data_IF_691086854914
#
_entry.id   IF_691086854914
#
_cell.length_a   1.000
_cell.length_b   1.000
_cell.length_c   1.000
_cell.angle_alpha   90.00
_cell.angle_beta   90.00
_cell.angle_gamma   90.00
#
_symmetry.space_group_name_H-M   'P 1'
#
loop_
_entity.id
_entity.type
_entity.pdbx_description
1 polymer ?
#
# COMPACT_ATOMS: atom_id res chain seq x y z
N UNK A 1 20.08 2.94 20.21
CA UNK A 1 19.47 1.93 19.10
C UNK A 1 19.21 1.91 18.24
N UNK A 2 19.81 1.02 17.26
CA UNK A 2 19.16 1.15 16.03
C UNK A 2 17.73 0.77 15.10
N UNK A 3 17.53 1.62 14.48
CA UNK A 3 16.29 0.65 13.85
C UNK A 3 16.08 -0.25 13.10
N UNK A 4 15.48 -1.59 13.75
CA UNK A 4 15.16 -2.63 12.85
C UNK A 4 14.82 -2.95 11.01
N UNK A 5 14.13 -1.54 10.95
CA UNK A 5 13.17 -1.94 9.84
C UNK A 5 14.04 -2.30 8.86
N UNK A 6 13.73 -3.56 8.21
CA UNK A 6 13.33 -4.71 7.61
C UNK A 6 13.38 -3.82 5.97
N UNK A 7 12.64 -2.84 5.82
CA UNK A 7 12.31 -2.18 4.48
C UNK A 7 11.86 -1.07 5.16
N UNK A 8 12.88 -0.28 3.80
CA UNK A 8 13.12 1.13 3.73
C UNK A 8 11.61 2.10 3.33
N UNK A 9 11.05 3.08 3.86
CA UNK A 9 10.27 3.94 3.42
C UNK A 9 9.90 5.06 2.74
N UNK A 10 9.47 5.16 1.67
CA UNK A 10 10.05 6.08 0.96
C UNK A 10 8.96 7.05 1.13
N UNK A 11 8.58 8.34 1.21
CA UNK A 11 7.38 9.14 1.17
C UNK A 11 6.69 9.91 -0.54
N UNK A 12 5.86 9.28 -0.82
CA UNK A 12 5.03 9.08 -1.93
C UNK A 12 3.41 10.12 -1.66
N UNK A 13 3.24 10.52 -2.74
CA UNK A 13 2.17 10.85 -3.46
C UNK A 13 1.24 10.58 -3.91
N UNK A 14 0.38 9.31 -4.03
CA UNK A 14 -0.16 8.10 -5.08
C UNK A 14 -1.47 7.88 -4.87
N UNK A 15 -2.16 8.14 -6.02
CA UNK A 15 -3.57 8.47 -5.80
C UNK A 15 -3.78 6.64 -6.11
N UNK A 16 -4.53 5.82 -5.37
CA UNK A 16 -4.50 4.73 -4.79
C UNK A 16 -6.09 4.31 -5.05
N UNK A 17 -6.83 3.08 -5.31
CA UNK A 17 -8.56 2.95 -5.32
C UNK A 17 -7.65 1.40 -4.62
N UNK A 18 -8.66 1.43 -3.40
CA UNK A 18 -8.72 0.27 -2.52
C UNK A 18 -9.38 -0.60 -2.11
N UNK A 19 -9.69 -1.69 -2.56
CA UNK A 19 -10.94 -2.78 -2.66
C UNK A 19 -10.71 -3.56 -1.70
N UNK A 20 -11.59 -3.58 -0.39
CA UNK A 20 -11.52 -4.31 0.29
C UNK A 20 -12.29 -5.57 -0.48
N UNK A 21 -11.71 -7.08 0.28
CA UNK A 21 -12.46 -7.90 -0.06
C UNK A 21 -14.20 -8.24 0.46
N UNK A 22 -15.13 -8.60 -1.07
CA UNK A 22 -16.31 -8.50 -0.18
C UNK A 22 -16.86 -7.13 -0.05
N UNK A 23 -16.18 -5.88 -0.54
CA UNK A 23 -16.57 -4.49 -0.06
C UNK A 23 -16.59 -3.96 -1.83
N UNK A 24 -16.93 -2.17 -1.75
CA UNK A 24 -16.63 -1.88 -2.72
C UNK A 24 -15.43 -0.59 -2.35
N UNK A 25 -14.82 -0.64 -3.25
CA UNK A 25 -13.69 0.06 -3.65
C UNK A 25 -13.90 1.65 -3.03
N UNK A 26 -12.85 1.98 -2.47
CA UNK A 26 -12.50 3.56 -1.95
C UNK A 26 -10.98 4.59 -2.53
N UNK A 27 -11.42 5.92 -2.89
CA UNK A 27 -10.58 6.50 -3.12
C UNK A 27 -9.76 6.51 -1.59
N UNK A 28 -7.77 6.89 -1.75
CA UNK A 28 -7.35 6.67 -1.05
C UNK A 28 -5.69 7.45 -1.29
N UNK A 29 -5.06 7.56 -0.51
CA UNK A 29 -3.61 8.70 -1.66
C UNK A 29 -2.20 7.69 -0.38
N UNK A 30 -1.71 7.32 -1.47
CA UNK A 30 -0.20 6.15 -0.55
C UNK A 30 0.74 7.65 -0.34
N UNK A 31 0.62 7.85 1.08
CA UNK A 31 1.33 8.30 1.10
C UNK A 31 2.98 7.77 1.81
N UNK A 32 3.58 6.43 2.02
CA UNK A 32 4.50 5.88 2.23
C UNK A 32 4.07 4.97 1.88
N UNK A 33 5.33 4.20 1.00
CA UNK A 33 6.11 3.00 0.56
C UNK A 33 7.44 2.19 0.63
N UNK A 34 7.17 0.65 1.15
CA UNK A 34 8.10 0.32 1.34
C UNK A 34 7.85 -1.21 0.46
N UNK A 35 8.76 -1.86 0.47
CA UNK A 35 8.76 -3.23 -0.30
C UNK A 35 7.42 -4.64 0.76
N UNK A 36 7.48 -3.54 1.80
CA UNK A 36 6.54 -4.53 2.60
C UNK A 36 5.40 -4.39 2.72
N UNK A 37 5.00 -2.70 2.26
CA UNK A 37 3.62 -2.31 2.52
C UNK A 37 3.27 -0.48 1.94
N UNK A 38 2.28 0.02 2.53
CA UNK A 38 2.26 1.18 2.49
C UNK A 38 1.25 1.77 3.17
N UNK A 39 1.28 2.97 3.65
CA UNK A 39 0.54 4.27 4.14
C UNK A 39 -0.58 4.72 3.14
N UNK A 40 -1.86 4.33 3.86
CA UNK A 40 -2.86 5.10 2.72
C UNK A 40 -3.72 6.05 3.45
N UNK A 41 -3.89 7.01 3.50
CA UNK A 41 -4.54 7.78 4.22
C UNK A 41 -6.26 8.14 3.43
N UNK A 42 -7.19 8.08 4.08
CA UNK A 42 -8.50 7.94 3.72
C UNK A 42 -9.15 8.00 5.04
N UNK A 43 -10.16 8.36 4.30
CA UNK A 43 -11.75 8.40 5.45
C UNK A 43 -12.70 7.30 5.72
N UNK A 44 -12.32 6.04 5.00
CA UNK A 44 -12.55 5.24 5.12
C UNK A 44 -12.09 4.36 6.12
N UNK A 45 -13.12 3.54 7.13
CA UNK A 45 -12.96 2.54 8.12
C UNK A 45 -12.93 1.32 7.68
N UNK A 46 -11.80 0.46 7.77
CA UNK A 46 -11.52 -1.02 7.47
C UNK A 46 -10.75 -1.83 8.28
N UNK A 47 -11.17 -2.33 8.90
CA UNK A 47 -11.16 -3.51 10.23
C UNK A 47 -9.96 -4.20 9.61
N UNK A 48 -9.14 -3.87 10.93
CA UNK A 48 -7.67 -4.55 10.65
C UNK A 48 -7.89 -6.50 10.98
N UNK A 49 -6.82 -6.84 9.89
CA UNK A 49 -7.30 -8.26 8.73
C UNK A 49 -7.76 -8.49 7.55
N UNK A 50 -8.63 -7.18 7.10
CA UNK A 50 -8.98 -6.98 6.42
C UNK A 50 -8.09 -7.15 4.63
N UNK A 51 -8.49 -8.09 4.33
CA UNK A 51 -7.91 -8.40 2.65
C UNK A 51 -8.32 -7.59 1.75
N UNK A 52 -7.09 -6.76 1.35
CA UNK A 52 -7.52 -5.51 0.38
C UNK A 52 -6.84 -5.82 -0.97
N UNK A 53 -6.95 -5.04 -2.03
CA UNK A 53 -6.40 -5.02 -3.38
C UNK A 53 -6.61 -3.64 -3.58
N UNK A 54 -5.07 -2.90 -3.71
CA UNK A 54 -5.09 -1.74 -3.93
C UNK A 54 -4.24 -1.71 -5.36
N UNK A 55 -5.08 -0.44 -6.24
CA UNK A 55 -5.03 -0.39 -7.97
C UNK A 55 -4.15 1.26 -7.97
N UNK A 56 -3.04 1.15 -8.15
CA UNK A 56 -2.24 1.99 -8.37
C UNK A 56 -1.16 2.14 -9.44
N UNK A 57 -1.10 3.50 -9.92
CA UNK A 57 -0.44 3.57 -11.19
C UNK A 57 0.99 4.47 -10.87
N UNK A 58 2.56 3.58 -10.90
CA UNK A 58 3.53 3.99 -10.52
C UNK A 58 4.20 3.98 -12.39
N UNK A 59 4.69 5.49 -12.05
CA UNK A 59 6.08 5.00 -13.31
C UNK A 59 5.01 5.20 -14.46
N UNK A 60 3.94 5.30 -14.40
CA UNK A 60 3.12 4.65 -16.10
C UNK A 60 2.67 3.60 -16.25
N UNK A 61 3.12 2.82 -15.00
CA UNK A 61 2.40 1.20 -15.06
C UNK A 61 1.25 1.01 -14.01
N UNK A 62 -0.10 0.74 -14.70
CA UNK A 62 -1.01 0.02 -13.63
C UNK A 62 -0.50 -1.26 -12.68
N UNK A 63 -0.80 -0.75 -12.03
CA UNK A 63 -0.60 -2.38 -10.83
C UNK A 63 -2.22 -3.07 -10.35
N UNK A 64 -1.63 -3.78 -9.68
CA UNK A 64 -3.06 -4.44 -8.69
C UNK A 64 -1.86 -5.27 -7.77
N UNK A 65 -2.31 -4.63 -5.72
CA UNK A 65 -1.37 -5.05 -5.39
C UNK A 65 -2.25 -5.34 -3.99
N UNK A 66 -1.61 -6.73 -3.80
CA UNK A 66 -2.56 -7.38 -2.71
C UNK A 66 -2.08 -7.38 -1.35
N UNK A 67 -2.86 -6.81 -0.24
CA UNK A 67 -2.54 -6.49 0.92
C UNK A 67 -3.57 -6.83 1.95
N UNK A 68 -3.66 -6.72 3.48
CA UNK A 68 -3.79 -6.83 4.69
C UNK A 68 -3.62 -5.90 5.49
N UNK A 69 -4.92 -5.56 5.77
CA UNK A 69 -5.11 -4.18 6.79
C UNK A 69 -3.96 -4.54 8.17
N UNK A 70 -3.10 -4.49 8.49
CA UNK A 70 -2.88 -4.49 9.64
C UNK A 70 -2.60 -3.35 10.95
N UNK A 71 -3.00 -2.22 10.67
CA UNK A 71 -3.71 -0.90 11.20
C UNK A 71 -4.31 -0.06 10.72
N UNK A 72 -5.06 0.52 11.35
CA UNK A 72 -5.81 1.49 11.43
C UNK A 72 -6.21 2.38 11.58
N UNK A 73 -6.44 3.85 11.89
CA UNK A 73 -6.78 5.04 12.86
C UNK A 73 -7.50 5.91 11.96
N UNK A 74 -7.91 6.47 12.62
CA UNK A 74 -8.57 8.08 12.19
C UNK A 74 -7.78 8.58 10.62
N UNK A 75 -8.00 8.81 9.92
CA UNK A 75 -7.68 9.01 8.80
C UNK A 75 -6.36 8.48 8.09
N UNK A 76 -6.68 7.02 8.35
CA UNK A 76 -5.51 6.13 7.37
C UNK A 76 -5.26 4.91 8.10
N UNK A 77 -5.01 3.99 7.03
CA UNK A 77 -4.69 2.85 7.37
C UNK A 77 -3.25 2.43 6.79
N UNK A 78 -2.70 0.89 7.08
CA UNK A 78 -1.53 0.37 7.21
C UNK A 78 -1.50 -0.61 6.48
N UNK A 79 -0.99 -1.48 5.09
CA UNK A 79 -1.68 -2.43 4.61
C UNK A 79 -0.11 -3.05 4.06
N UNK A 80 0.13 -4.19 4.91
CA UNK A 80 0.86 -5.13 4.08
C UNK A 80 0.61 -5.81 2.85
N UNK A 81 1.79 -5.99 2.20
CA UNK A 81 1.75 -6.43 0.93
C UNK A 81 1.48 -7.95 1.21
N UNK A 82 0.99 -8.60 0.13
CA UNK A 82 0.62 -10.31 0.23
C UNK A 82 1.68 -10.40 -0.66
N UNK A 83 1.69 -11.30 -1.22
CA UNK A 83 2.67 -11.81 -2.42
C UNK A 83 2.59 -11.19 -3.74
N UNK A 84 3.63 -11.10 -4.36
CA UNK A 84 4.13 -9.90 -5.41
C UNK A 84 4.47 -10.27 -6.43
N UNK A 85 3.72 -10.08 -7.42
CA UNK A 85 4.49 -10.97 -8.77
C UNK A 85 5.73 -10.22 -9.05
N UNK A 86 6.84 -10.58 -10.24
CA UNK A 86 7.55 -9.78 -10.34
C UNK A 86 7.58 -8.47 -10.89
N UNK A 87 6.35 -8.38 -11.90
CA UNK A 87 6.32 -6.66 -12.70
C UNK A 87 6.16 -6.10 -11.00
N UNK A 88 5.32 -6.39 -10.29
CA UNK A 88 4.91 -5.19 -9.15
C UNK A 88 5.67 -5.51 -8.19
N UNK A 89 6.97 -6.18 -8.05
CA UNK A 89 8.10 -5.84 -7.12
C UNK A 89 9.26 -5.02 -8.01
N UNK A 90 9.40 -4.95 -9.03
CA UNK A 90 9.44 -4.16 -9.45
C UNK A 90 9.64 -3.30 -9.89
N UNK A 91 8.47 -2.76 -9.97
CA UNK A 91 7.88 -1.11 -10.13
C UNK A 91 7.81 -0.66 -8.66
N UNK A 92 7.73 -1.42 -7.46
CA UNK A 92 7.97 -0.70 -6.20
C UNK A 92 9.48 -0.66 -5.97
N UNK A 93 10.36 -1.74 -6.60
CA UNK A 93 11.89 -1.39 -6.43
C UNK A 93 12.49 -0.01 -6.73
N UNK A 94 11.60 0.26 -8.04
CA UNK A 94 11.95 1.47 -9.08
C UNK A 94 11.59 2.27 -8.10
N UNK A 95 10.91 2.42 -7.51
CA UNK A 95 10.12 3.71 -6.47
C UNK A 95 11.16 3.80 -5.79
N UNK A 96 11.30 3.06 -5.38
CA UNK A 96 12.25 3.08 -4.31
C UNK A 96 13.82 3.55 -4.01
N UNK A 97 14.49 3.24 -5.48
CA UNK A 97 15.30 3.67 -5.61
C UNK A 97 16.34 4.65 -6.17
N UNK A 98 15.24 5.78 -6.76
CA UNK A 98 15.19 6.74 -7.37
C UNK A 98 15.85 8.08 -6.52
#
# INVERSE_FOLDING_TARGET
>A
MQEKRVHPRVQVDLAVSCEPKGGAAFAGVAKDVSMGGMFIESTEVVPFGTQVTIAVRISGVDLKLPGTVRWAKPGGLGVQFGLLGARETHSISQLLTR
#
